data_IF_328687117249
#
_entry.id   IF_328687117249
#
_cell.length_a   1.000
_cell.length_b   1.000
_cell.length_c   1.000
_cell.angle_alpha   90.00
_cell.angle_beta   90.00
_cell.angle_gamma   90.00
#
_symmetry.space_group_name_H-M   'P 1'
#
loop_
_entity.id
_entity.type
_entity.pdbx_description
1 polymer ?
#
# COMPACT_ATOMS: atom_id res chain seq x y z
N UNK A 1 12.39 -14.29 2.19
CA UNK A 1 12.57 -15.53 0.89
C UNK A 1 11.02 -14.49 0.01
N UNK A 2 10.38 -13.80 0.20
CA UNK A 2 9.50 -13.05 -0.53
C UNK A 2 9.71 -11.78 -0.72
N UNK A 3 10.35 -11.56 0.11
CA UNK A 3 11.06 -9.99 -0.36
C UNK A 3 12.69 -9.96 -1.15
N UNK A 4 13.01 -10.92 -1.13
CA UNK A 4 14.30 -11.20 -1.93
C UNK A 4 13.35 -11.43 -3.46
N UNK A 5 12.61 -12.42 -3.76
CA UNK A 5 11.52 -12.25 -5.05
C UNK A 5 11.16 -11.14 -5.43
N UNK A 6 10.92 -10.12 -4.80
CA UNK A 6 10.16 -8.67 -5.59
C UNK A 6 11.15 -8.51 -5.31
N UNK A 7 12.16 -8.04 -4.57
CA UNK A 7 13.44 -7.19 -5.12
C UNK A 7 14.07 -7.37 -6.49
N UNK A 8 14.27 -9.36 -6.74
CA UNK A 8 14.82 -9.93 -8.09
C UNK A 8 13.25 -9.36 -9.31
N UNK A 9 12.52 -9.16 -8.87
CA UNK A 9 11.67 -8.72 -9.82
C UNK A 9 11.28 -7.18 -9.96
N UNK A 10 12.03 -5.98 -9.20
CA UNK A 10 12.39 -4.67 -9.27
C UNK A 10 13.81 -4.53 -9.95
N UNK A 11 15.01 -5.47 -9.95
CA UNK A 11 15.88 -5.36 -10.62
C UNK A 11 15.96 -6.12 -12.04
N UNK A 12 14.49 -6.38 -12.43
CA UNK A 12 14.46 -6.89 -13.79
C UNK A 12 13.89 -5.74 -14.51
N UNK A 13 13.55 -4.25 -13.83
CA UNK A 13 13.18 -3.23 -14.58
C UNK A 13 14.49 -2.29 -15.26
N UNK A 14 14.66 -2.22 -16.11
CA UNK A 14 15.94 -0.91 -16.18
C UNK A 14 16.03 0.16 -15.91
N UNK A 15 17.19 0.64 -15.08
CA UNK A 15 17.18 1.57 -13.85
C UNK A 15 15.87 2.90 -13.91
N UNK A 16 15.93 3.11 -15.11
CA UNK A 16 14.56 4.46 -15.40
C UNK A 16 13.63 3.70 -15.58
N UNK A 17 13.08 2.40 -15.71
CA UNK A 17 11.37 2.24 -15.45
C UNK A 17 10.65 2.22 -14.11
N UNK A 18 9.35 2.47 -14.62
CA UNK A 18 8.42 2.46 -12.89
C UNK A 18 7.91 1.27 -13.41
N UNK A 19 8.21 0.29 -12.07
CA UNK A 19 7.17 -1.15 -12.00
C UNK A 19 6.09 -1.29 -12.16
N UNK A 20 4.99 -1.76 -12.98
CA UNK A 20 3.67 -2.07 -12.91
C UNK A 20 2.91 -1.57 -11.64
N UNK A 21 3.35 -2.77 -10.71
CA UNK A 21 2.25 -2.24 -9.34
C UNK A 21 2.18 -0.50 -8.96
N UNK A 22 3.19 0.13 -9.19
CA UNK A 22 3.26 1.33 -9.01
C UNK A 22 3.17 2.74 -9.88
N UNK A 23 2.96 1.79 -10.76
CA UNK A 23 2.14 2.70 -11.92
C UNK A 23 0.43 2.15 -11.80
N UNK A 24 0.28 1.21 -11.31
CA UNK A 24 -1.22 0.69 -11.16
C UNK A 24 -1.82 1.21 -9.99
N UNK A 25 -1.27 1.62 -8.85
CA UNK A 25 -1.24 2.54 -7.66
C UNK A 25 -1.47 3.82 -8.41
N UNK A 26 -0.57 4.49 -9.39
CA UNK A 26 -0.44 5.78 -9.57
C UNK A 26 -1.99 6.04 -10.39
N UNK A 27 -2.32 5.22 -10.98
CA UNK A 27 -3.67 5.43 -11.84
C UNK A 27 -4.61 5.30 -11.05
N UNK A 28 -4.83 4.07 -10.15
CA UNK A 28 -6.20 4.18 -9.08
C UNK A 28 -6.03 5.60 -8.19
N UNK A 29 -4.78 6.40 -8.23
CA UNK A 29 -4.72 7.05 -7.15
C UNK A 29 -5.58 8.30 -7.69
N UNK A 30 -5.12 8.58 -8.82
CA UNK A 30 -5.79 9.50 -9.57
C UNK A 30 -7.12 9.31 -10.19
N UNK A 31 -7.64 7.70 -9.85
CA UNK A 31 -9.32 8.00 -10.22
C UNK A 31 -9.75 8.48 -8.92
N UNK A 32 -9.28 8.05 -7.53
CA UNK A 32 -10.04 8.75 -6.67
C UNK A 32 -9.58 10.44 -6.23
N UNK A 33 -8.59 10.79 -6.79
CA UNK A 33 -8.91 12.41 -6.85
C UNK A 33 -10.05 12.71 -7.98
N UNK A 34 -9.63 12.00 -9.33
CA UNK A 34 -10.58 12.55 -9.95
C UNK A 34 -12.27 12.86 -9.82
N UNK A 35 -12.63 11.84 -8.69
CA UNK A 35 -13.86 11.90 -8.06
C UNK A 35 -13.94 13.05 -7.54
N UNK A 36 -13.26 13.57 -6.50
CA UNK A 36 -13.39 14.64 -5.72
C UNK A 36 -12.83 16.19 -6.25
N UNK A 37 -11.67 16.05 -7.38
CA UNK A 37 -11.75 17.32 -8.61
C UNK A 37 -10.75 16.29 -9.61
N UNK A 38 -11.92 16.74 -10.65
CA UNK A 38 -11.49 16.63 -12.08
C UNK A 38 -10.15 17.05 -12.46
N UNK A 39 -9.81 18.28 -11.82
CA UNK A 39 -8.10 18.96 -12.79
C UNK A 39 -6.72 18.20 -11.66
N UNK A 40 -7.16 16.46 -11.53
CA UNK A 40 -6.10 15.82 -11.16
C UNK A 40 -5.35 15.05 -12.49
N UNK A 41 -4.01 15.01 -12.46
CA UNK A 41 -3.21 14.12 -13.74
C UNK A 41 -1.86 13.66 -13.05
N UNK A 42 -1.43 12.49 -13.40
CA UNK A 42 -0.46 11.94 -13.23
C UNK A 42 0.62 11.69 -14.57
N UNK A 43 1.93 12.43 -14.10
CA UNK A 43 2.94 12.11 -15.29
C UNK A 43 3.71 11.57 -14.80
N UNK A 44 4.12 10.85 -15.86
CA UNK A 44 6.09 9.34 -15.51
C UNK A 44 7.20 10.76 -15.48
N UNK A 45 7.61 10.81 -14.53
CA UNK A 45 9.25 11.40 -14.48
C UNK A 45 10.12 10.83 -16.00
N UNK A 46 10.80 11.76 -16.79
CA UNK A 46 11.56 10.91 -17.53
C UNK A 46 13.05 10.93 -17.26
N UNK A 47 13.13 10.98 -15.76
CA UNK A 47 14.64 11.56 -15.31
C UNK A 47 14.77 10.51 -14.32
N UNK A 48 13.70 9.46 -13.51
CA UNK A 48 13.92 8.83 -12.17
C UNK A 48 12.71 7.76 -12.45
N UNK A 49 12.93 7.09 -11.54
CA UNK A 49 11.56 5.71 -11.75
C UNK A 49 10.99 6.50 -10.83
N UNK A 50 9.50 7.44 -11.02
CA UNK A 50 8.74 7.50 -10.57
C UNK A 50 7.27 8.75 -10.65
N UNK A 51 6.24 8.28 -10.53
CA UNK A 51 5.25 9.02 -10.95
C UNK A 51 4.83 10.17 -10.05
N UNK A 52 4.62 11.88 -11.32
CA UNK A 52 4.30 13.07 -10.67
C UNK A 52 2.95 12.83 -10.24
N UNK A 53 2.14 13.60 -9.07
CA UNK A 53 0.99 13.45 -9.27
C UNK A 53 0.87 15.52 -8.73
N UNK A 54 0.14 15.40 -9.98
CA UNK A 54 -0.25 16.88 -9.78
C UNK A 54 -2.23 17.20 -8.98
N UNK A 55 -2.19 17.74 -8.12
CA UNK A 55 -3.51 17.88 -7.87
C UNK A 55 -4.21 18.78 -8.01
N UNK A 56 -5.11 19.78 -8.50
CA UNK A 56 -5.44 21.19 -9.37
C UNK A 56 -4.38 21.95 -9.89
N UNK A 57 -3.57 21.02 -11.21
CA UNK A 57 -2.66 21.48 -11.57
C UNK A 57 -1.61 22.09 -10.63
N UNK A 58 -1.39 21.37 -10.00
CA UNK A 58 0.10 21.91 -9.26
C UNK A 58 0.77 20.47 -8.56
N UNK A 59 1.75 20.70 -8.84
CA UNK A 59 2.57 19.20 -8.48
C UNK A 59 2.78 19.44 -7.03
N UNK A 60 2.02 18.38 -6.49
CA UNK A 60 1.93 17.89 -4.90
C UNK A 60 2.76 16.82 -4.11
N UNK A 61 2.92 15.69 -5.35
CA UNK A 61 3.57 14.45 -4.73
C UNK A 61 4.54 13.99 -5.59
N UNK A 62 5.00 12.95 -5.58
CA UNK A 62 5.41 11.87 -6.42
C UNK A 62 5.03 10.37 -5.56
N UNK A 63 4.92 9.56 -6.47
CA UNK A 63 4.43 8.16 -5.91
C UNK A 63 5.73 6.87 -6.80
N UNK A 64 6.16 6.65 -5.31
CA UNK A 64 7.88 5.70 -5.95
C UNK A 64 6.88 4.28 -5.48
N UNK A 65 8.32 3.75 -5.85
CA UNK A 65 8.37 1.99 -5.75
C UNK A 65 7.88 1.67 -4.25
N UNK A 66 8.14 2.51 -2.91
CA UNK A 66 8.01 2.73 -1.57
C UNK A 66 6.81 3.02 -1.51
N UNK A 67 6.12 3.20 -2.63
CA UNK A 67 5.02 3.59 -1.82
C UNK A 67 3.20 2.47 -2.66
N UNK A 68 3.94 1.57 -3.20
CA UNK A 68 2.87 0.47 -3.56
C UNK A 68 2.44 -0.15 -2.98
N UNK A 69 2.48 -0.45 -1.30
CA UNK A 69 2.11 -1.16 -0.59
C UNK A 69 2.96 -2.59 -0.58
N UNK A 70 3.44 -3.28 -1.58
CA UNK A 70 3.85 -4.12 -1.85
C UNK A 70 4.96 -5.10 -0.79
N UNK A 71 5.59 -4.24 -0.25
CA UNK A 71 6.17 -4.46 1.15
C UNK A 71 5.20 -4.90 2.31
N UNK A 72 4.69 -3.87 2.24
CA UNK A 72 3.54 -4.14 3.85
C UNK A 72 2.60 -5.51 3.53
N UNK A 73 2.07 -5.69 2.21
CA UNK A 73 1.69 -6.63 2.32
C UNK A 73 2.12 -7.94 2.19
N UNK A 74 3.46 -7.93 1.86
CA UNK A 74 4.54 -9.10 2.13
C UNK A 74 4.66 -9.73 3.91
N UNK A 75 4.87 -8.34 4.36
CA UNK A 75 4.91 -8.55 6.00
C UNK A 75 3.53 -9.18 6.42
N UNK A 76 2.24 -8.56 5.60
CA UNK A 76 0.81 -9.32 6.06
C UNK A 76 0.98 -10.72 5.94
N UNK A 77 1.39 -11.54 4.64
CA UNK A 77 1.25 -12.62 4.19
C UNK A 77 2.10 -13.45 5.17
N UNK A 78 3.12 -13.07 5.34
CA UNK A 78 4.27 -13.96 6.53
C UNK A 78 3.67 -13.81 7.84
N UNK A 79 3.41 -13.19 7.89
CA UNK A 79 2.54 -13.16 9.61
C UNK A 79 1.55 -13.92 9.61
N UNK A 80 0.40 -14.02 8.56
CA UNK A 80 -0.35 -14.95 8.57
C UNK A 80 -0.06 -16.30 8.22
N UNK A 81 0.83 -16.31 7.69
CA UNK A 81 1.41 -18.08 7.04
C UNK A 81 2.44 -18.49 8.79
N UNK A 82 3.00 -17.65 8.86
CA UNK A 82 3.21 -18.19 10.12
C UNK A 82 2.39 -18.32 11.42
N UNK A 83 1.51 -17.88 11.78
CA UNK A 83 0.39 -18.63 12.17
C UNK A 83 -0.72 -18.78 11.29
N UNK A 84 -0.49 -19.96 10.66
CA UNK A 84 -1.35 -20.37 9.92
C UNK A 84 -2.34 -21.50 10.65
N UNK A 85 -3.75 -21.26 10.11
CA UNK A 85 -4.61 -22.36 10.85
C UNK A 85 -5.34 -23.14 9.53
N UNK A 86 -7.09 -23.29 9.56
CA UNK A 86 -7.54 -23.93 8.58
C UNK A 86 -6.98 -23.29 6.75
N UNK A 87 -6.24 -24.13 5.72
CA UNK A 87 -6.20 -23.85 4.56
C UNK A 87 -6.79 -22.47 4.11
N UNK A 88 -8.24 -23.13 4.13
CA UNK A 88 -9.13 -22.16 3.62
C UNK A 88 -9.36 -20.74 4.60
N UNK A 89 -9.35 -20.73 5.05
CA UNK A 89 -9.62 -19.31 6.46
C UNK A 89 -8.35 -18.88 6.07
N UNK A 90 -7.16 -19.19 6.13
CA UNK A 90 -5.84 -18.92 5.60
C UNK A 90 -5.85 -17.82 4.19
N UNK A 91 -6.32 -19.07 3.41
CA UNK A 91 -6.27 -18.27 2.44
C UNK A 91 -7.40 -16.72 1.71
N UNK A 92 -8.50 -17.09 2.98
CA UNK A 92 -9.12 -15.97 2.38
C UNK A 92 -9.28 -14.97 3.02
N UNK A 93 -8.43 -15.10 3.99
CA UNK A 93 -7.74 -13.58 5.01
C UNK A 93 -6.51 -13.28 4.66
N UNK A 94 -5.59 -14.05 3.60
CA UNK A 94 -4.44 -13.77 2.84
C UNK A 94 -4.93 -12.66 1.85
N UNK A 95 -6.35 -13.13 0.78
CA UNK A 95 -6.67 -12.26 -0.27
C UNK A 95 -7.65 -10.97 0.13
N UNK A 96 -8.25 -11.29 1.13
CA UNK A 96 -9.22 -10.06 1.63
C UNK A 96 -8.32 -8.81 2.33
N UNK A 97 -7.13 -9.32 3.15
CA UNK A 97 -6.60 -8.22 3.73
C UNK A 97 -5.72 -7.92 3.38
N UNK A 98 -4.87 -8.39 1.67
CA UNK A 98 -4.04 -8.05 0.92
C UNK A 98 -4.65 -6.93 0.29
N UNK A 99 -6.07 -7.27 -0.26
CA UNK A 99 -6.95 -6.10 -1.27
C UNK A 99 -7.28 -4.80 -0.07
N UNK A 100 -7.49 -5.01 0.78
CA UNK A 100 -8.02 -4.22 1.99
C UNK A 100 -7.07 -3.10 2.00
N UNK A 101 -6.10 -3.49 2.23
CA UNK A 101 -4.72 -3.02 2.73
C UNK A 101 -4.26 -1.96 0.91
N UNK A 102 -4.00 -2.93 -0.35
CA UNK A 102 -3.96 -1.91 -1.31
C UNK A 102 -4.92 -1.06 -1.22
N UNK A 103 -6.40 -1.35 -1.32
CA UNK A 103 -7.32 -0.06 -1.17
C UNK A 103 -6.98 1.12 -0.28
N UNK A 104 -7.05 0.64 0.69
CA UNK A 104 -6.49 1.91 1.91
C UNK A 104 -5.04 2.55 1.57
N UNK A 105 -4.22 1.89 1.13
CA UNK A 105 -2.81 2.23 0.82
C UNK A 105 -3.28 3.84 -0.23
N UNK A 106 -4.32 3.42 -1.91
CA UNK A 106 -4.72 4.37 -2.30
C UNK A 106 -4.90 5.37 -2.07
N UNK A 107 -6.18 5.06 -1.25
CA UNK A 107 -6.57 6.06 -0.49
C UNK A 107 -5.81 6.73 0.41
N UNK A 108 -5.06 6.43 1.05
CA UNK A 108 -4.00 6.96 2.10
C UNK A 108 -3.68 8.29 0.33
N UNK A 109 -2.96 7.69 -0.29
CA UNK A 109 -2.05 8.53 -1.28
C UNK A 109 -2.71 9.71 -1.62
N UNK A 110 -3.96 9.33 -2.23
CA UNK A 110 -5.16 10.31 -2.56
C UNK A 110 -5.39 11.78 -1.44
N UNK A 111 -5.50 10.94 -0.44
CA UNK A 111 -5.68 11.59 0.89
C UNK A 111 -4.48 12.92 1.19
N UNK A 112 -3.25 12.37 1.14
CA UNK A 112 -2.02 12.90 1.54
C UNK A 112 -1.77 13.98 0.38
N UNK A 113 -2.25 13.59 -0.93
CA UNK A 113 -1.70 14.57 -2.22
C UNK A 113 -3.01 16.05 -1.78
N UNK A 114 -3.87 15.41 -1.57
CA UNK A 114 -4.61 16.70 -1.06
C UNK A 114 -4.66 17.60 -0.19
N UNK A 115 -3.90 16.81 1.31
CA UNK A 115 -3.65 17.47 2.19
C UNK A 115 -2.61 18.32 2.36
N UNK A 116 -1.75 17.56 1.27
CA UNK A 116 -0.43 18.64 0.77
C UNK A 116 -1.20 19.93 0.47
N UNK A 117 -1.89 19.92 -0.93
CA UNK A 117 -2.00 21.03 -1.77
C UNK A 117 -2.72 22.05 -0.74
N UNK A 118 -3.80 21.72 0.34
CA UNK A 118 -4.17 22.66 1.53
C UNK A 118 -3.14 23.13 2.39
N UNK A 119 -2.30 21.90 2.97
CA UNK A 119 -1.84 22.24 4.04
C UNK A 119 0.09 21.77 3.80
N UNK A 120 0.77 22.65 3.25
CA UNK A 120 2.05 22.62 2.54
C UNK A 120 3.23 22.85 3.52
N UNK A 121 2.57 23.45 4.47
CA UNK A 121 3.68 23.33 5.61
C UNK A 121 3.79 22.42 6.50
N UNK A 122 2.93 21.26 6.54
CA UNK A 122 2.98 19.85 7.61
C UNK A 122 3.55 18.58 6.71
N UNK A 123 3.81 18.67 5.04
CA UNK A 123 4.26 17.53 4.57
C UNK A 123 5.16 16.41 5.05
N UNK A 124 6.24 16.99 5.90
CA UNK A 124 7.14 16.29 6.29
C UNK A 124 6.49 15.29 7.67
N UNK A 125 5.37 16.19 8.62
CA UNK A 125 5.07 15.27 9.27
C UNK A 125 3.31 14.27 8.60
N UNK A 126 3.12 14.71 8.06
CA UNK A 126 2.29 13.63 7.24
C UNK A 126 3.13 12.51 6.80
N UNK A 127 4.02 12.76 5.73
CA UNK A 127 4.38 11.98 5.11
C UNK A 127 5.18 11.29 5.79
N UNK A 128 6.17 10.98 6.97
CA UNK A 128 7.15 10.30 7.61
C UNK A 128 6.56 10.24 9.16
N UNK A 129 5.03 10.49 9.73
CA UNK A 129 4.62 9.99 11.09
C UNK A 129 3.02 9.42 10.67
N UNK A 130 2.58 10.18 10.18
CA UNK A 130 1.26 9.92 10.16
C UNK A 130 0.76 8.86 9.47
N UNK A 131 0.98 9.05 7.91
CA UNK A 131 1.14 7.62 6.59
C UNK A 131 1.73 6.21 7.44
N UNK A 132 2.71 6.17 7.72
CA UNK A 132 3.46 4.98 8.08
C UNK A 132 2.64 4.84 9.43
N UNK A 133 2.50 5.46 10.38
CA UNK A 133 1.49 5.07 11.82
C UNK A 133 0.12 4.33 10.95
N UNK A 134 -0.65 5.05 9.76
CA UNK A 134 -1.87 4.51 9.87
C UNK A 134 -1.62 3.45 8.99
N UNK A 135 -0.90 2.58 8.03
CA UNK A 135 -0.59 1.64 7.44
C UNK A 135 -0.48 0.76 8.03
N UNK A 136 0.41 0.89 9.01
CA UNK A 136 0.85 -0.43 10.04
C UNK A 136 -0.06 -0.18 10.87
N UNK A 137 -0.70 0.71 11.52
CA UNK A 137 -1.86 0.59 12.03
C UNK A 137 -2.77 -0.35 11.43
N UNK A 138 -3.52 -0.15 10.55
CA UNK A 138 -4.10 -1.10 9.87
C UNK A 138 -3.88 -2.62 10.00
N UNK A 139 -2.35 -2.98 9.64
CA UNK A 139 -1.61 -4.15 9.52
C UNK A 139 -2.06 -4.58 10.71
N UNK A 140 -1.58 -3.81 11.63
CA UNK A 140 -1.57 -4.87 13.18
C UNK A 140 -3.03 -4.79 13.86
N UNK A 141 -3.69 -4.23 13.64
CA UNK A 141 -5.10 -4.58 13.74
C UNK A 141 -5.84 -5.67 12.99
N UNK A 142 -5.76 -6.19 11.82
CA UNK A 142 -5.29 -7.22 11.02
C UNK A 142 -5.00 -8.85 11.69
N UNK A 143 -3.97 -8.32 12.22
CA UNK A 143 -2.85 -9.43 12.59
C UNK A 143 -3.90 -9.75 14.07
N UNK A 144 -4.32 -8.71 15.20
CA UNK A 144 -4.93 -9.32 15.99
C UNK A 144 -6.31 -9.85 16.08
N UNK A 145 -6.81 -9.34 14.62
CA UNK A 145 -8.11 -10.12 14.08
C UNK A 145 -7.76 -11.79 13.69
N UNK A 146 -6.60 -11.92 13.21
CA UNK A 146 -6.27 -13.43 12.89
C UNK A 146 -5.88 -14.02 13.73
N UNK A 147 -5.06 -13.37 14.93
CA UNK A 147 -4.97 -13.98 16.28
C UNK A 147 -5.97 -14.85 17.06
N UNK A 148 -7.03 -13.84 17.21
CA UNK A 148 -8.25 -13.71 18.10
C UNK A 148 -9.24 -14.66 17.70
N UNK A 149 -9.39 -14.71 16.08
CA UNK A 149 -10.57 -15.35 15.60
C UNK A 149 -10.13 -16.62 14.83
N UNK A 150 -8.75 -16.86 14.55
CA UNK A 150 -8.81 -17.95 13.52
C UNK A 150 -7.73 -18.76 13.82
N UNK A 151 -6.25 -18.06 14.67
CA UNK A 151 -5.33 -18.95 14.97
C UNK A 151 -5.92 -19.48 16.67
N UNK A 152 -6.80 -19.23 17.34
CA UNK A 152 -7.21 -20.01 18.59
C UNK A 152 -8.49 -20.84 18.08
N UNK A 153 -9.06 -21.45 17.07
CA UNK A 153 -9.81 -22.59 16.59
C UNK A 153 -9.04 -23.81 16.46
N UNK A 154 -8.17 -23.85 16.49
CA UNK A 154 -6.94 -25.41 16.52
C UNK A 154 -6.95 -25.74 17.75
N UNK A 155 -6.68 -25.23 18.81
CA UNK A 155 -6.67 -25.80 20.09
C UNK A 155 -8.22 -26.67 20.67
N UNK A 156 -8.79 -26.66 20.16
CA UNK A 156 -10.41 -27.22 20.62
C UNK A 156 -10.59 -28.61 20.10
N UNK A 157 -9.87 -28.73 18.80
CA UNK A 157 -10.01 -29.70 17.75
C UNK A 157 -9.31 -31.48 17.94
N UNK A 158 -8.83 -31.19 19.37
CA UNK A 158 -7.65 -32.46 19.71
C UNK A 158 -8.12 -32.78 20.87
N UNK A 159 -9.44 -32.65 21.51
CA UNK A 159 -9.46 -33.70 22.45
C UNK A 159 -10.56 -34.70 22.14
#
# INVERSE_FOLDING_TARGET
MLTFFYQRYLNGFEENQIDSVTRMVSENTQQVLRFFNDRSSIEESAAHPYMKLFYNEKYVARIVEGCNAVSVIILFISFVVAFSGKLKATLLFIFGGSLLIYVLNVIRIATLSALIYYFPKQESFLHEVLFPLYIYGVVFILWLIWIRKFSRHDSNDSE
#
